data_IF_541029191512
#
_entry.id   IF_541029191512
#
_cell.length_a   1.000
_cell.length_b   1.000
_cell.length_c   1.000
_cell.angle_alpha   90.00
_cell.angle_beta   90.00
_cell.angle_gamma   90.00
#
_symmetry.space_group_name_H-M   'P 1'
#
loop_
_entity.id
_entity.type
_entity.pdbx_description
1 polymer ?
#
# COMPACT_ATOMS: atom_id res chain seq x y z
N UNK A 1 13.04 -10.67 -10.06
CA UNK A 1 11.72 -10.22 -9.43
C UNK A 1 10.45 -10.60 -10.31
N UNK A 2 9.39 -10.48 -10.95
CA UNK A 2 8.70 -10.63 -11.93
C UNK A 2 7.81 -9.48 -11.12
N UNK A 3 7.19 -8.33 -11.90
CA UNK A 3 6.54 -7.41 -11.23
C UNK A 3 5.07 -7.59 -10.22
N UNK A 4 4.58 -8.94 -10.49
CA UNK A 4 3.77 -9.39 -9.26
C UNK A 4 4.68 -9.57 -7.65
N UNK A 5 5.68 -10.10 -8.22
CA UNK A 5 6.49 -10.75 -6.89
C UNK A 5 6.56 -9.52 -5.59
N UNK A 6 6.56 -8.80 -6.42
CA UNK A 6 7.21 -7.20 -5.61
C UNK A 6 5.77 -6.38 -5.18
N UNK A 7 4.57 -6.39 -5.65
CA UNK A 7 3.62 -6.07 -5.14
C UNK A 7 3.02 -6.53 -3.77
N UNK A 8 2.88 -8.36 -4.00
CA UNK A 8 2.36 -8.99 -3.34
C UNK A 8 3.50 -9.25 -1.76
N UNK A 9 4.78 -8.95 -2.17
CA UNK A 9 6.10 -8.19 -1.07
C UNK A 9 5.57 -7.28 -0.40
N UNK A 10 5.40 -5.75 -1.09
CA UNK A 10 5.23 -4.61 -0.37
C UNK A 10 3.90 -4.77 0.47
N UNK A 11 2.84 -5.54 -0.03
CA UNK A 11 1.83 -5.89 0.79
C UNK A 11 1.90 -6.63 2.08
N UNK A 12 2.48 -7.85 2.28
CA UNK A 12 2.67 -8.59 3.02
C UNK A 12 4.13 -7.80 4.48
N UNK A 13 4.82 -6.95 3.54
CA UNK A 13 5.72 -6.25 4.52
C UNK A 13 4.78 -4.93 5.55
N UNK A 14 3.79 -4.56 4.82
CA UNK A 14 2.49 -3.67 5.19
C UNK A 14 1.76 -4.17 6.51
N UNK A 15 1.10 -5.29 5.98
CA UNK A 15 0.80 -6.44 6.80
C UNK A 15 1.31 -6.64 7.81
N UNK A 16 2.41 -6.73 7.92
CA UNK A 16 3.26 -7.03 9.23
C UNK A 16 3.66 -5.59 10.05
N UNK A 17 4.05 -4.87 9.31
CA UNK A 17 4.12 -3.49 10.04
C UNK A 17 2.47 -2.92 10.89
N UNK A 18 1.68 -3.02 10.05
CA UNK A 18 0.30 -2.62 10.76
C UNK A 18 -0.14 -3.44 11.75
N UNK A 19 0.69 -4.97 11.94
CA UNK A 19 0.53 -5.92 12.87
C UNK A 19 1.38 -5.08 13.91
N UNK A 20 2.83 -4.94 13.53
CA UNK A 20 3.37 -4.63 14.82
C UNK A 20 3.09 -3.21 15.42
N UNK A 21 2.15 -2.34 14.85
CA UNK A 21 1.56 -1.17 15.44
C UNK A 21 0.20 -1.79 16.19
N UNK A 22 -0.02 -2.56 15.92
CA UNK A 22 -1.69 -2.64 16.52
C UNK A 22 -0.97 -3.56 17.96
N UNK A 23 -0.31 -4.33 17.80
CA UNK A 23 0.41 -5.24 19.06
C UNK A 23 1.18 -4.16 19.88
N UNK A 24 2.11 -3.39 19.54
CA UNK A 24 2.81 -2.55 20.16
C UNK A 24 1.36 -1.20 21.00
N UNK A 25 0.34 -1.05 20.19
CA UNK A 25 -0.84 0.01 20.73
C UNK A 25 -1.72 -0.86 21.46
N UNK A 26 -1.90 -2.18 21.64
CA UNK A 26 -2.57 -3.00 22.55
C UNK A 26 -1.67 -2.61 23.80
N UNK A 27 -0.52 -3.18 23.84
CA UNK A 27 0.71 -3.36 24.80
C UNK A 27 0.94 -2.09 25.59
N UNK A 28 0.46 -0.80 24.78
CA UNK A 28 0.86 0.41 25.69
C UNK A 28 2.63 0.77 25.13
N UNK A 29 3.16 0.39 24.77
CA UNK A 29 4.31 0.55 24.25
C UNK A 29 4.99 1.71 23.20
N UNK A 30 4.86 2.77 24.14
CA UNK A 30 5.21 3.72 23.02
C UNK A 30 6.65 3.71 22.43
N UNK A 31 7.88 3.27 23.25
CA UNK A 31 8.57 3.11 22.35
C UNK A 31 8.53 2.54 20.57
N UNK A 32 7.95 0.81 21.09
CA UNK A 32 7.61 0.13 19.85
C UNK A 32 6.61 0.55 18.95
N UNK A 33 6.19 1.56 19.40
CA UNK A 33 4.67 1.89 18.34
C UNK A 33 5.32 3.09 17.61
N UNK A 34 6.25 4.22 18.12
CA UNK A 34 7.22 4.99 17.27
C UNK A 34 8.12 4.09 16.12
N UNK A 35 8.97 3.04 16.68
CA UNK A 35 9.52 2.48 15.44
C UNK A 35 8.58 2.07 14.78
N UNK A 36 7.61 1.12 15.29
CA UNK A 36 6.66 0.71 13.87
C UNK A 36 5.99 1.82 12.83
N UNK A 37 5.42 2.86 13.19
CA UNK A 37 5.07 3.76 13.08
C UNK A 37 6.38 4.27 12.05
N UNK A 38 7.64 4.65 12.15
CA UNK A 38 8.62 5.11 11.18
C UNK A 38 8.84 4.04 10.38
N UNK A 39 8.89 2.55 10.85
CA UNK A 39 8.91 1.85 9.95
C UNK A 39 7.77 1.48 8.63
N UNK A 40 6.71 2.05 9.14
CA UNK A 40 5.38 1.78 7.79
C UNK A 40 6.19 3.18 6.73
N UNK A 41 6.05 4.28 7.15
CA UNK A 41 6.23 4.90 5.88
C UNK A 41 6.97 4.79 4.83
N UNK A 42 8.28 4.22 4.67
CA UNK A 42 8.65 3.36 3.81
C UNK A 42 8.25 2.51 3.16
N UNK A 43 7.96 1.96 3.63
CA UNK A 43 7.12 0.69 3.18
C UNK A 43 5.71 0.69 2.38
N UNK A 44 4.76 1.95 2.91
CA UNK A 44 3.58 2.41 2.63
C UNK A 44 3.96 2.87 1.22
N UNK A 45 4.94 4.16 0.53
CA UNK A 45 5.86 4.43 -0.29
C UNK A 45 6.10 3.17 -0.93
N UNK A 46 6.88 2.33 -0.61
CA UNK A 46 7.35 1.42 -1.46
C UNK A 46 5.66 0.41 -2.61
N UNK A 47 4.93 0.17 -1.55
CA UNK A 47 3.81 -0.52 -2.23
C UNK A 47 3.01 1.03 -3.14
N UNK A 48 2.79 2.13 -2.59
CA UNK A 48 2.39 2.96 -3.81
C UNK A 48 3.45 3.20 -5.57
N UNK A 49 4.40 2.69 -5.10
CA UNK A 49 5.60 2.88 -6.45
C UNK A 49 5.07 1.73 -7.00
N UNK A 50 5.28 0.34 -6.49
CA UNK A 50 4.69 -0.74 -6.94
C UNK A 50 3.72 -1.03 -7.54
N UNK A 51 2.42 -0.54 -7.13
CA UNK A 51 1.17 -0.49 -7.48
C UNK A 51 0.91 0.61 -9.13
N UNK A 52 1.73 1.92 -8.67
CA UNK A 52 1.65 2.41 -10.38
C UNK A 52 3.26 1.71 -11.06
N UNK A 53 4.23 1.34 -10.54
CA UNK A 53 4.88 0.51 -11.76
C UNK A 53 4.10 -1.22 -12.63
N UNK A 54 2.71 -1.48 -11.47
CA UNK A 54 2.31 -2.73 -12.05
C UNK A 54 1.27 -1.85 -12.96
N UNK A 55 0.68 -1.06 -12.96
CA UNK A 55 -0.42 -0.39 -13.55
C UNK A 55 0.48 0.00 -14.75
N UNK A 56 1.68 0.98 -15.26
CA UNK A 56 2.54 1.23 -16.60
C UNK A 56 2.47 -0.31 -17.19
N UNK A 57 3.11 -1.38 -16.38
CA UNK A 57 3.10 -2.27 -17.28
C UNK A 57 1.86 -2.92 -17.88
N UNK A 58 1.06 -2.98 -17.30
CA UNK A 58 -0.32 -3.30 -17.75
C UNK A 58 -0.84 -2.59 -19.12
N UNK A 59 -0.60 -0.93 -19.48
CA UNK A 59 -1.00 -0.31 -20.03
C UNK A 59 -0.04 -0.22 -21.05
N UNK A 60 1.05 -0.55 -21.33
CA UNK A 60 2.23 -1.62 -22.19
C UNK A 60 1.83 -2.37 -22.74
N UNK A 61 1.39 -3.86 -21.95
CA UNK A 61 0.86 -4.80 -22.15
C UNK A 61 -0.60 -4.73 -23.84
N UNK A 62 -1.29 -3.67 -22.98
CA UNK A 62 -2.79 -3.62 -23.93
C UNK A 62 -2.38 -2.99 -24.98
N UNK A 63 -1.11 -1.55 -25.16
CA UNK A 63 -0.58 -1.00 -26.25
C UNK A 63 -0.19 -2.24 -27.07
N UNK A 64 0.49 -3.26 -26.20
CA UNK A 64 1.59 -3.59 -27.59
C UNK A 64 0.59 -4.74 -27.99
N UNK A 65 -0.41 -5.25 -27.26
CA UNK A 65 -1.92 -6.18 -27.84
C UNK A 65 -2.49 -6.46 -29.08
N UNK A 66 -3.10 -4.04 -28.76
CA UNK A 66 -3.46 -3.35 -29.99
C UNK A 66 -2.84 -3.43 -31.17
N UNK A 67 -1.30 -3.14 -30.72
CA UNK A 67 -0.23 -2.72 -32.02
C UNK A 67 -0.41 -4.23 -32.96
N UNK A 68 -0.29 -4.83 -32.49
CA UNK A 68 -0.64 -6.65 -32.80
C UNK A 68 -2.16 -6.95 -33.44
N UNK A 69 -3.15 -5.86 -33.47
CA UNK A 69 -3.98 -6.30 -34.08
C UNK A 69 -4.67 -7.07 -32.84
N UNK A 70 -4.84 -7.81 -32.18
CA UNK A 70 -5.60 -8.31 -30.77
C UNK A 70 -7.05 -8.01 -30.52
N UNK A 71 -7.93 -8.49 -30.75
CA UNK A 71 -8.92 -7.85 -29.50
C UNK A 71 -8.73 -8.16 -27.93
N UNK A 72 -8.82 -6.74 -27.81
CA UNK A 72 -8.09 -6.35 -26.26
C UNK A 72 -9.32 -6.53 -25.16
N UNK A 73 -10.64 -6.11 -25.56
CA UNK A 73 -11.99 -5.75 -25.22
C UNK A 73 -12.19 -6.88 -23.73
N UNK A 74 -11.78 -7.68 -23.51
CA UNK A 74 -11.62 -8.21 -22.16
C UNK A 74 -10.53 -8.13 -21.18
N UNK A 75 -9.52 -7.58 -22.20
CA UNK A 75 -8.28 -7.11 -21.55
C UNK A 75 -8.54 -6.04 -20.29
N UNK A 76 -9.02 -4.91 -21.55
CA UNK A 76 -9.63 -3.68 -21.28
C UNK A 76 -10.58 -3.85 -19.69
N UNK A 77 -11.60 -4.57 -19.96
CA UNK A 77 -12.56 -4.93 -19.03
C UNK A 77 -12.15 -5.54 -17.34
N UNK A 78 -10.90 -6.30 -17.77
CA UNK A 78 -10.25 -6.68 -16.50
C UNK A 78 -9.22 -5.65 -16.04
N UNK A 79 -8.61 -5.16 -17.34
CA UNK A 79 -7.97 -3.85 -15.93
C UNK A 79 -8.80 -2.67 -15.61
N UNK A 80 -9.92 -2.37 -15.68
CA UNK A 80 -10.38 -1.64 -15.35
C UNK A 80 -11.14 -1.85 -13.71
N UNK A 81 -11.19 -3.16 -13.74
CA UNK A 81 -11.65 -3.95 -12.11
C UNK A 81 -10.36 -3.95 -11.50
N UNK A 82 -9.37 -4.03 -12.01
CA UNK A 82 -7.51 -4.09 -11.31
C UNK A 82 -8.01 -2.65 -10.56
N UNK A 83 -7.77 -1.66 -11.50
CA UNK A 83 -7.63 -0.52 -11.24
C UNK A 83 -8.52 0.27 -10.24
N UNK A 84 -9.38 0.15 -10.23
CA UNK A 84 -10.83 0.13 -8.97
C UNK A 84 -10.08 -0.53 -7.82
N UNK A 85 -9.74 -1.96 -7.17
CA UNK A 85 -8.78 -2.58 -6.42
C UNK A 85 -7.75 -1.72 -6.05
N UNK A 86 -6.86 -1.40 -6.93
CA UNK A 86 -5.59 -0.42 -7.04
C UNK A 86 -5.68 0.86 -6.02
N UNK A 87 -6.82 1.92 -6.45
CA UNK A 87 -7.44 3.04 -5.94
C UNK A 87 -7.78 2.33 -4.48
N UNK A 88 -8.48 1.16 -4.46
CA UNK A 88 -9.24 1.23 -2.89
C UNK A 88 -7.78 1.04 -2.16
N UNK A 89 -6.93 0.49 -2.72
CA UNK A 89 -6.18 0.05 -1.60
C UNK A 89 -4.98 1.40 -1.17
N UNK A 90 -4.34 2.43 -2.32
CA UNK A 90 -4.07 2.94 -1.98
C UNK A 90 -5.26 3.93 -0.98
N UNK A 91 -6.13 3.98 -1.36
CA UNK A 91 -6.94 4.86 -0.22
C UNK A 91 -6.51 4.30 1.48
N UNK A 92 -6.51 2.80 1.25
CA UNK A 92 -6.70 2.31 2.58
C UNK A 92 -5.18 2.68 3.66
N UNK A 93 -4.17 2.90 2.49
CA UNK A 93 -2.89 3.11 3.06
C UNK A 93 -2.84 4.26 3.32
N UNK A 94 -3.58 5.65 2.13
CA UNK A 94 -3.27 6.66 2.79
C UNK A 94 -4.45 6.96 4.07
N UNK A 95 -5.26 6.31 4.19
CA UNK A 95 -6.02 6.52 5.56
C UNK A 95 -5.69 5.81 6.90
N UNK A 96 -4.72 5.10 6.59
CA UNK A 96 -4.10 4.44 7.80
C UNK A 96 -2.82 5.60 7.82
N UNK A 97 -1.87 5.94 7.24
CA UNK A 97 -0.55 7.00 7.25
C UNK A 97 -1.51 8.04 8.15
N UNK A 98 -2.67 8.44 7.34
CA UNK A 98 -2.97 9.88 8.47
C UNK A 98 -3.60 9.32 9.62
N UNK A 99 -3.95 7.92 10.30
CA UNK A 99 -4.89 7.67 11.46
C UNK A 99 -3.17 7.73 12.19
N UNK A 100 -1.33 7.06 11.78
CA UNK A 100 -0.64 7.11 12.46
C UNK A 100 -0.08 8.40 13.31
N UNK A 101 -0.28 9.67 12.00
CA UNK A 101 0.48 10.27 12.09
C UNK A 101 -0.22 11.18 13.45
N UNK A 102 -1.74 10.81 13.19
CA UNK A 102 -2.29 11.35 14.38
C UNK A 102 -1.64 10.77 15.80
N UNK A 103 -1.95 10.07 15.54
CA UNK A 103 -1.05 8.77 17.30
C UNK A 103 0.28 9.10 17.48
N UNK A 104 0.85 9.81 17.02
CA UNK A 104 2.52 10.21 16.94
C UNK A 104 1.93 11.99 17.31
N UNK A 105 1.16 12.64 16.90
CA UNK A 105 0.70 13.89 17.51
C UNK A 105 0.20 13.86 18.37
N UNK A 106 -0.27 12.91 19.08
CA UNK A 106 -0.68 12.78 20.26
C UNK A 106 0.27 12.24 21.56
N UNK A 107 1.05 11.59 21.08
CA UNK A 107 2.02 10.91 21.72
C UNK A 107 3.12 12.02 21.70
N UNK A 108 3.51 13.01 21.08
CA UNK A 108 4.12 13.99 21.22
C UNK A 108 3.64 15.37 22.51
N UNK A 109 2.27 15.44 22.15
CA UNK A 109 1.77 16.11 23.19
C UNK A 109 1.50 15.70 24.67
N UNK A 110 2.00 14.53 24.48
CA UNK A 110 1.93 13.61 25.84
C UNK A 110 0.26 13.27 26.21
N UNK A 111 -0.70 13.12 25.18
CA UNK A 111 -2.18 13.25 25.53
C UNK A 111 -1.81 11.14 25.03
N UNK A 112 -2.81 10.72 25.97
CA UNK A 112 -3.35 9.42 25.87
C UNK A 112 -3.70 9.16 24.65
N UNK A 113 -3.28 8.49 23.52
CA UNK A 113 -3.46 7.62 22.41
C UNK A 113 -4.51 6.57 22.86
N UNK A 114 -5.50 6.84 22.37
CA UNK A 114 -7.13 5.43 22.75
C UNK A 114 -6.75 4.47 21.60
#
# INVERSE_FOLDING_TARGET
MTGTDGLLACIGELERVDEAIAEATHRRDTPALLEAIEARAPVAAALLEAIAEDDRRQQARLGAAAARGRETSGLVAWLEDRDRVMEALAGLVDARTREYNRILREIAAGRRWR
#
